data_IF_716886133638
#
_entry.id   IF_716886133638
#
_cell.length_a   1.000
_cell.length_b   1.000
_cell.length_c   1.000
_cell.angle_alpha   90.00
_cell.angle_beta   90.00
_cell.angle_gamma   90.00
#
_symmetry.space_group_name_H-M   'P 1'
#
loop_
_entity.id
_entity.type
_entity.pdbx_description
1 polymer ?
#
# COMPACT_ATOMS: atom_id res chain seq x y z
N UNK A 1 -33.69 -2.07 9.96
CA UNK A 1 -33.01 -3.22 10.70
C UNK A 1 -32.15 -3.67 9.81
N UNK A 2 -31.04 -2.81 9.96
CA UNK A 2 -29.72 -3.67 9.22
C UNK A 2 -29.43 -4.63 9.22
N UNK A 3 -29.71 -5.79 8.86
CA UNK A 3 -29.42 -7.18 8.71
C UNK A 3 -27.76 -7.44 8.33
N UNK A 4 -26.88 -7.41 9.39
CA UNK A 4 -25.74 -8.13 9.17
C UNK A 4 -25.80 -9.78 8.76
N UNK A 5 -25.21 -9.43 7.30
CA UNK A 5 -25.04 -10.77 6.39
C UNK A 5 -23.36 -10.97 6.63
N UNK A 6 -23.07 -12.23 6.38
CA UNK A 6 -21.98 -12.70 6.52
C UNK A 6 -21.59 -13.04 4.95
N UNK A 7 -20.74 -12.02 4.34
CA UNK A 7 -20.15 -12.27 3.00
C UNK A 7 -19.01 -12.86 3.31
N UNK A 8 -18.22 -13.97 1.98
CA UNK A 8 -17.12 -14.25 1.56
C UNK A 8 -16.59 -13.65 0.46
N UNK A 9 -16.02 -12.46 1.13
CA UNK A 9 -14.86 -11.89 -0.42
C UNK A 9 -13.44 -12.25 -0.90
N UNK A 10 -13.04 -11.95 -2.06
CA UNK A 10 -11.66 -12.37 -2.25
C UNK A 10 -10.77 -11.09 -1.94
N UNK A 11 -9.61 -11.20 -1.85
CA UNK A 11 -8.87 -9.71 -2.30
C UNK A 11 -7.27 -10.50 -2.85
N UNK A 12 -6.48 -9.70 -3.00
CA UNK A 12 -5.35 -10.00 -3.43
C UNK A 12 -4.44 -8.34 -2.85
N UNK A 13 -3.28 -8.66 -2.25
CA UNK A 13 -2.11 -7.39 -2.00
C UNK A 13 -1.06 -7.74 -2.23
N UNK A 14 -0.47 -7.13 -2.20
CA UNK A 14 1.13 -6.32 -3.39
C UNK A 14 2.05 -4.95 -1.79
N UNK A 15 2.74 -5.83 -1.26
CA UNK A 15 3.61 -4.82 -0.44
C UNK A 15 4.64 -4.20 -1.65
N UNK A 16 4.49 -2.50 -0.85
CA UNK A 16 5.36 -1.75 -1.82
C UNK A 16 6.60 -1.24 -0.88
N UNK A 17 7.42 -1.41 -0.53
CA UNK A 17 8.71 -0.39 0.33
C UNK A 17 9.18 0.79 -0.12
N UNK A 18 8.70 1.28 -1.32
CA UNK A 18 9.43 2.79 -1.88
C UNK A 18 8.54 3.44 -2.05
N UNK A 19 8.28 4.52 -2.47
CA UNK A 19 7.62 5.49 -2.83
C UNK A 19 8.20 5.57 -4.68
N UNK A 20 7.26 6.49 -5.37
CA UNK A 20 7.51 6.67 -6.90
C UNK A 20 9.06 7.33 -7.12
N UNK A 21 9.78 7.72 -6.07
CA UNK A 21 11.26 8.51 -6.40
C UNK A 21 12.25 7.69 -5.36
N UNK A 22 11.68 6.35 -5.05
CA UNK A 22 12.85 5.66 -4.74
C UNK A 22 12.65 5.93 -2.78
N UNK A 23 12.29 6.57 -2.37
CA UNK A 23 12.26 7.09 -1.11
C UNK A 23 11.36 5.81 0.01
N UNK A 24 11.98 5.11 1.01
CA UNK A 24 11.30 4.50 1.48
C UNK A 24 9.85 4.81 1.94
N UNK A 25 8.99 4.23 1.83
CA UNK A 25 7.67 4.48 1.74
C UNK A 25 6.64 3.34 1.99
N UNK A 26 6.61 2.38 2.72
CA UNK A 26 5.94 1.20 2.96
C UNK A 26 4.77 1.63 2.78
N UNK A 27 4.00 0.47 1.74
CA UNK A 27 2.08 0.98 1.46
C UNK A 27 1.94 -0.45 0.99
N UNK A 28 0.68 -0.76 0.79
CA UNK A 28 -0.12 -2.41 0.67
C UNK A 28 -0.68 -1.13 -0.83
N UNK A 29 -0.62 -2.31 -1.61
CA UNK A 29 -1.73 -2.05 -2.65
C UNK A 29 -2.52 -3.38 -2.77
N UNK A 30 -3.85 -3.28 -2.63
CA UNK A 30 -5.16 -4.12 -1.97
C UNK A 30 -6.20 -3.83 -3.45
N UNK A 31 -6.42 -5.37 -3.96
CA UNK A 31 -7.49 -5.40 -4.84
C UNK A 31 -8.40 -6.12 -4.14
N UNK A 32 -9.26 -5.40 -3.66
CA UNK A 32 -10.62 -6.68 -3.19
C UNK A 32 -11.78 -6.79 -4.18
N UNK A 33 -12.71 -8.04 -4.17
CA UNK A 33 -14.01 -7.98 -4.54
C UNK A 33 -14.88 -7.15 -4.18
N UNK A 34 -15.55 -6.14 -4.94
CA UNK A 34 -16.63 -5.13 -4.75
C UNK A 34 -17.93 -6.13 -4.10
N UNK A 35 -17.72 -7.09 -3.31
CA UNK A 35 -18.71 -8.04 -3.04
C UNK A 35 -18.36 -9.64 -2.58
N UNK A 36 -19.15 -10.41 -2.21
CA UNK A 36 -18.87 -11.45 -1.55
C UNK A 36 -20.53 -12.61 -1.97
N UNK A 37 -19.91 -13.69 -1.44
CA UNK A 37 -21.12 -14.91 -1.27
C UNK A 37 -21.39 -14.99 0.09
N UNK A 38 -22.83 -14.54 0.11
CA UNK A 38 -23.41 -14.40 1.13
C UNK A 38 -23.32 -16.57 1.58
N UNK A 39 -22.99 -17.12 2.73
CA UNK A 39 -22.67 -17.90 2.89
C UNK A 39 -23.89 -18.87 3.77
N UNK A 40 -25.21 -18.17 3.40
CA UNK A 40 -26.51 -18.86 3.90
C UNK A 40 -27.09 -19.17 2.11
N UNK A 41 -27.24 -17.76 1.78
CA UNK A 41 -28.33 -18.00 0.39
C UNK A 41 -27.00 -18.55 -0.69
N UNK A 42 -25.72 -18.87 -0.76
CA UNK A 42 -24.81 -18.66 -1.22
C UNK A 42 -25.22 -17.92 -2.85
N UNK A 43 -25.40 -16.60 -2.77
CA UNK A 43 -25.62 -15.87 -3.69
C UNK A 43 -24.33 -14.78 -3.48
N UNK A 44 -23.92 -14.03 -5.20
CA UNK A 44 -23.41 -12.90 -4.29
C UNK A 44 -23.99 -11.64 -4.39
N UNK A 45 -23.74 -10.95 -3.36
CA UNK A 45 -23.84 -9.63 -2.85
C UNK A 45 -22.78 -8.97 -3.26
N UNK A 46 -23.54 -7.43 -3.86
CA UNK A 46 -22.11 -6.51 -3.83
C UNK A 46 -22.82 -5.04 -3.23
N UNK A 47 -21.08 -5.62 -2.36
CA UNK A 47 -21.00 -4.22 -1.47
C UNK A 47 -20.89 -2.68 -2.60
N UNK A 48 -22.26 -1.84 -2.04
CA UNK A 48 -22.23 -0.67 -3.13
C UNK A 48 -21.59 0.38 -2.48
N UNK A 49 -21.88 0.24 -0.56
CA UNK A 49 -20.93 1.10 -0.01
C UNK A 49 -19.57 0.90 1.09
N UNK A 50 -18.52 1.32 1.37
CA UNK A 50 -18.01 0.75 2.52
C UNK A 50 -17.55 2.14 3.17
N UNK A 51 -17.60 2.19 4.63
CA UNK A 51 -17.15 3.52 5.40
C UNK A 51 -16.06 3.84 5.16
N UNK A 52 -15.46 4.75 4.51
CA UNK A 52 -14.28 5.34 5.35
C UNK A 52 -13.43 4.99 6.78
N UNK A 53 -14.56 6.13 7.22
CA UNK A 53 -14.21 6.72 8.42
C UNK A 53 -13.45 5.09 9.28
N UNK A 54 -14.69 3.80 9.00
CA UNK A 54 -14.57 2.26 9.42
C UNK A 54 -13.13 1.55 8.96
N UNK A 55 -13.10 1.88 7.96
CA UNK A 55 -11.64 1.51 7.11
C UNK A 55 -10.78 2.02 8.02
N UNK A 56 -10.47 2.99 8.06
CA UNK A 56 -9.08 3.77 8.52
C UNK A 56 -8.87 3.04 9.90
N UNK A 57 -9.76 3.42 10.87
CA UNK A 57 -9.44 2.89 11.51
C UNK A 57 -9.24 1.33 12.29
N UNK A 58 -10.26 0.19 11.33
CA UNK A 58 -9.78 -0.61 11.46
C UNK A 58 -8.67 -1.29 10.80
N UNK A 59 -8.28 -0.29 9.67
CA UNK A 59 -6.71 -0.89 9.15
C UNK A 59 -5.64 -0.23 10.39
N UNK A 60 -6.02 0.91 11.27
CA UNK A 60 -4.96 1.12 12.03
C UNK A 60 -4.50 0.18 13.05
N UNK A 61 -6.17 -0.47 13.33
CA UNK A 61 -6.09 -1.55 14.70
C UNK A 61 -5.43 -2.95 14.14
N UNK A 62 -5.79 -3.27 12.94
CA UNK A 62 -5.14 -4.31 12.37
C UNK A 62 -3.84 -4.27 12.60
N UNK A 63 -3.57 -3.35 11.72
CA UNK A 63 -2.15 -3.11 11.76
C UNK A 63 -1.46 -2.83 13.30
N UNK A 64 -1.92 -2.29 13.98
CA UNK A 64 -0.78 -1.89 15.04
C UNK A 64 -0.69 -3.38 15.70
N UNK A 65 -1.87 -3.89 16.40
CA UNK A 65 -2.16 -4.92 17.06
C UNK A 65 -1.25 -5.82 16.41
N UNK A 66 -0.88 -6.24 15.09
CA UNK A 66 -0.05 -7.79 14.35
C UNK A 66 1.18 -6.91 15.11
N UNK A 67 1.54 -5.73 15.03
CA UNK A 67 2.88 -5.52 15.08
C UNK A 67 3.44 -5.30 16.70
N UNK A 68 2.17 -4.79 17.42
CA UNK A 68 2.49 -5.14 18.93
C UNK A 68 2.64 -7.02 19.27
N UNK A 69 1.67 -8.00 18.97
CA UNK A 69 2.23 -9.51 18.96
C UNK A 69 3.14 -10.02 18.23
N UNK A 70 3.73 -9.03 17.29
CA UNK A 70 4.61 -9.77 16.26
C UNK A 70 5.84 -9.22 16.98
N UNK A 71 6.29 -7.99 17.70
CA UNK A 71 7.71 -7.46 18.29
C UNK A 71 6.98 -6.95 20.14
N UNK A 72 7.32 -8.39 20.45
CA UNK A 72 7.43 -7.83 21.77
C UNK A 72 8.03 -7.35 22.56
N UNK A 73 8.63 -5.82 22.44
CA UNK A 73 9.17 -5.04 23.28
C UNK A 73 8.34 -3.73 23.77
N UNK A 74 8.98 -3.04 24.54
CA UNK A 74 8.81 -1.98 25.24
C UNK A 74 8.47 -1.07 24.75
N UNK A 75 9.71 -0.11 23.77
CA UNK A 75 10.14 0.29 22.52
C UNK A 75 8.77 0.44 21.92
N UNK A 76 8.31 -1.11 21.06
CA UNK A 76 7.00 -1.02 20.49
C UNK A 76 5.81 -0.92 20.67
N UNK A 77 5.42 -1.10 22.45
CA UNK A 77 4.62 -0.69 22.69
C UNK A 77 3.90 0.70 22.62
N UNK A 78 5.18 1.76 22.93
CA UNK A 78 5.31 3.06 23.11
C UNK A 78 5.04 3.35 22.34
N UNK A 79 5.32 2.96 20.99
CA UNK A 79 5.35 3.16 19.55
C UNK A 79 3.66 3.08 19.03
N UNK A 80 3.36 2.10 19.56
CA UNK A 80 1.90 1.83 19.20
C UNK A 80 1.37 2.62 19.74
N UNK A 81 1.49 2.79 21.04
CA UNK A 81 0.47 3.82 21.70
C UNK A 81 0.50 5.25 21.62
N UNK A 82 2.02 5.91 21.08
CA UNK A 82 2.19 7.03 20.35
C UNK A 82 1.21 7.53 19.02
N UNK A 83 0.97 6.08 18.12
CA UNK A 83 0.05 6.13 17.08
C UNK A 83 -1.80 6.23 17.02
N UNK A 84 -1.49 5.53 17.83
CA UNK A 84 -3.45 5.79 18.70
C UNK A 84 -3.37 7.14 18.91
N UNK A 85 -2.64 7.72 19.54
CA UNK A 85 -2.42 9.21 20.06
C UNK A 85 -2.61 10.18 18.90
N UNK A 86 -1.41 10.13 18.29
CA UNK A 86 -1.47 10.90 16.46
C UNK A 86 -2.39 11.04 15.72
N UNK A 87 -3.11 9.37 16.00
CA UNK A 87 -3.87 9.33 14.28
C UNK A 87 -5.25 8.95 15.20
N UNK A 88 -5.89 9.43 15.91
CA UNK A 88 -7.16 9.43 16.05
C UNK A 88 -8.27 8.65 15.11
N UNK A 89 -8.22 9.31 13.83
CA UNK A 89 -8.60 9.19 12.59
C UNK A 89 -8.71 7.36 12.15
N UNK A 90 -7.91 7.14 12.71
CA UNK A 90 -7.07 5.86 11.67
C UNK A 90 -6.10 6.44 10.76
N UNK A 91 -5.59 5.16 10.35
CA UNK A 91 -4.70 5.09 9.03
C UNK A 91 -5.44 5.26 7.93
N UNK A 92 -4.93 6.16 6.71
CA UNK A 92 -5.64 6.09 5.55
C UNK A 92 -5.45 5.43 4.86
N UNK A 93 -6.20 4.86 4.06
CA UNK A 93 -6.57 3.40 2.77
C UNK A 93 -7.38 4.20 2.36
N UNK A 94 -6.87 4.57 1.40
CA UNK A 94 -7.38 5.16 -0.15
C UNK A 94 -8.03 4.38 -0.79
N UNK A 95 -9.10 4.14 -1.15
CA UNK A 95 -9.97 3.77 -1.89
C UNK A 95 -10.35 4.67 -3.06
N UNK A 96 -10.06 3.69 -4.71
CA UNK A 96 -10.58 4.11 -5.56
C UNK A 96 -11.84 2.92 -5.71
N UNK A 97 -12.87 3.47 -6.06
CA UNK A 97 -14.16 2.79 -6.77
C UNK A 97 -14.31 2.72 -8.11
N UNK A 98 -12.97 2.38 -8.56
CA UNK A 98 -12.57 1.91 -9.98
C UNK A 98 -13.05 0.78 -10.83
N UNK A 99 -13.72 0.88 -12.36
CA UNK A 99 -13.16 -0.42 -13.17
C UNK A 99 -12.12 -0.88 -13.31
N UNK A 100 -12.00 -1.43 -11.82
CA UNK A 100 -11.54 -2.74 -12.30
C UNK A 100 -11.60 -3.42 -13.82
N UNK A 101 -10.70 -3.42 -14.51
CA UNK A 101 -10.77 -4.17 -15.85
C UNK A 101 -11.37 -5.72 -15.51
N UNK A 102 -12.44 -5.94 -15.96
CA UNK A 102 -13.53 -7.05 -16.41
C UNK A 102 -12.94 -8.20 -16.47
N UNK A 103 -11.74 -8.10 -17.30
CA UNK A 103 -11.16 -9.03 -18.39
C UNK A 103 -9.55 -9.96 -16.83
N UNK A 104 -9.39 -10.83 -16.66
CA UNK A 104 -8.53 -11.35 -15.27
C UNK A 104 -6.86 -11.05 -16.62
N UNK A 105 -6.73 -10.52 -17.38
CA UNK A 105 -5.26 -10.39 -18.26
C UNK A 105 -5.09 -8.74 -18.02
N UNK A 106 -6.20 -8.13 -17.61
CA UNK A 106 -6.26 -6.51 -17.37
C UNK A 106 -5.60 -6.52 -16.15
N UNK A 107 -6.22 -7.19 -15.49
CA UNK A 107 -6.15 -6.86 -13.57
C UNK A 107 -4.89 -7.60 -13.02
N UNK A 108 -4.05 -8.69 -13.92
CA UNK A 108 -2.56 -9.26 -14.08
C UNK A 108 -1.89 -8.09 -14.42
N UNK A 109 -2.12 -7.82 -15.26
CA UNK A 109 -1.19 -6.45 -15.64
C UNK A 109 -1.11 -5.53 -14.90
N UNK A 110 -1.96 -5.33 -14.53
CA UNK A 110 -2.34 -3.86 -13.44
C UNK A 110 -1.28 -4.83 -12.11
N UNK A 111 -1.61 -5.64 -11.80
CA UNK A 111 -0.77 -6.30 -10.43
C UNK A 111 0.64 -6.20 -10.58
N UNK A 112 0.93 -7.05 -11.78
CA UNK A 112 2.22 -6.83 -12.73
C UNK A 112 3.02 -5.74 -12.02
N UNK A 113 2.51 -4.80 -12.44
CA UNK A 113 3.24 -3.09 -12.28
C UNK A 113 3.82 -3.03 -11.13
N UNK A 114 3.27 -3.19 -10.04
CA UNK A 114 3.34 -3.65 -8.64
C UNK A 114 4.30 -4.79 -7.65
N UNK A 115 4.10 -5.42 -8.95
CA UNK A 115 5.63 -6.56 -8.64
C UNK A 115 6.74 -6.19 -9.47
N UNK A 116 6.91 -6.36 -10.62
CA UNK A 116 8.01 -6.55 -11.38
C UNK A 116 8.64 -4.82 -11.97
N UNK A 117 7.69 -4.06 -11.79
CA UNK A 117 8.74 -3.08 -11.98
C UNK A 117 9.63 -2.06 -11.28
N UNK A 118 10.32 -1.97 -11.16
CA UNK A 118 11.82 -1.22 -10.34
C UNK A 118 11.25 0.23 -9.70
N UNK A 119 11.23 0.56 -8.62
CA UNK A 119 10.46 1.71 -8.00
C UNK A 119 11.32 3.22 -9.02
N UNK A 120 12.19 2.72 -9.36
CA UNK A 120 13.14 3.74 -10.62
C UNK A 120 13.35 3.28 -11.87
N UNK A 121 12.65 4.05 -12.88
CA UNK A 121 13.48 3.43 -14.37
C UNK A 121 14.81 3.75 -14.35
N UNK A 122 15.46 2.36 -14.59
CA UNK A 122 17.05 3.04 -15.08
C UNK A 122 17.13 3.76 -16.22
N UNK A 123 16.41 4.36 -16.74
CA UNK A 123 16.71 5.57 -18.03
C UNK A 123 16.77 6.94 -17.21
N UNK A 124 16.33 7.60 -15.55
CA UNK A 124 16.86 8.11 -14.76
C UNK A 124 18.06 7.96 -14.16
N UNK A 125 18.82 7.06 -14.74
CA UNK A 125 20.14 6.91 -13.88
C UNK A 125 20.73 7.83 -14.32
N UNK A 126 21.70 9.41 -14.22
CA UNK A 126 22.24 9.83 -14.89
C UNK A 126 23.82 9.57 -14.63
N UNK A 127 24.11 9.07 -13.73
CA UNK A 127 25.57 8.34 -13.41
C UNK A 127 25.34 7.63 -12.25
N UNK A 128 26.64 6.93 -12.08
CA UNK A 128 27.52 5.90 -11.09
C UNK A 128 28.85 5.78 -11.02
N UNK A 129 29.60 6.53 -9.88
CA UNK A 129 30.91 6.58 -10.03
C UNK A 129 31.38 5.63 -8.81
N UNK A 130 30.85 4.65 -8.89
CA UNK A 130 31.67 3.50 -7.84
C UNK A 130 30.96 3.36 -6.55
N UNK A 131 30.64 4.64 -5.69
CA UNK A 131 30.35 4.94 -4.35
C UNK A 131 28.59 5.76 -4.04
N UNK A 132 28.35 6.90 -5.68
CA UNK A 132 27.40 7.11 -5.70
C UNK A 132 26.42 7.01 -7.13
N UNK A 133 25.25 6.66 -6.51
CA UNK A 133 24.18 6.96 -7.80
C UNK A 133 23.41 8.69 -8.09
N UNK A 134 23.66 8.79 -9.46
CA UNK A 134 22.89 10.09 -9.25
C UNK A 134 21.89 9.63 -10.19
N UNK A 135 20.61 10.18 -9.95
CA UNK A 135 19.36 9.95 -10.73
C UNK A 135 17.73 11.04 -10.68
N UNK A 136 17.36 11.35 -11.75
CA UNK A 136 16.37 11.95 -12.18
C UNK A 136 14.75 11.64 -11.16
N UNK A 137 14.15 12.38 -10.13
CA UNK A 137 13.14 11.92 -9.58
C UNK A 137 11.87 13.29 -10.12
N UNK A 138 11.18 13.16 -10.12
CA UNK A 138 9.65 13.55 -9.95
C UNK A 138 9.40 13.90 -9.35
N UNK A 139 9.23 15.18 -8.57
CA UNK A 139 8.50 15.66 -7.53
C UNK A 139 7.27 15.68 -7.78
N UNK A 140 6.93 15.13 -6.31
CA UNK A 140 5.30 15.30 -6.33
C UNK A 140 5.04 16.36 -5.92
N UNK A 141 5.40 17.27 -5.21
CA UNK A 141 5.19 18.78 -4.30
C UNK A 141 5.65 19.96 -5.77
N UNK A 142 6.73 19.57 -6.61
CA UNK A 142 6.56 20.48 -7.31
C UNK A 142 6.58 19.98 -9.09
N UNK A 143 6.04 19.01 -9.33
CA UNK A 143 6.03 18.96 -10.93
C UNK A 143 7.06 18.29 -11.53
N UNK A 144 8.66 19.25 -11.01
CA UNK A 144 9.41 19.39 -11.36
C UNK A 144 10.54 17.98 -11.64
N UNK A 145 11.45 18.09 -12.45
CA UNK A 145 12.89 17.06 -12.04
C UNK A 145 14.02 17.50 -11.45
N UNK A 146 13.85 16.99 -10.39
CA UNK A 146 15.08 16.95 -9.02
C UNK A 146 15.99 15.80 -9.26
N UNK A 147 17.82 16.46 -9.26
CA UNK A 147 18.82 15.74 -9.33
C UNK A 147 18.89 15.02 -7.94
N UNK A 148 18.40 13.66 -7.36
CA UNK A 148 18.87 13.42 -6.48
C UNK A 148 20.45 12.32 -6.68
N UNK A 149 21.21 12.20 -5.32
CA UNK A 149 22.47 11.60 -5.14
C UNK A 149 22.36 11.00 -3.80
N UNK A 150 22.46 9.63 -4.07
CA UNK A 150 22.60 8.59 -2.59
C UNK A 150 23.60 7.68 -3.18
N UNK A 151 24.06 7.48 -1.75
CA UNK A 151 25.36 6.31 -1.62
C UNK A 151 24.66 5.13 -2.25
N UNK A 152 25.52 3.62 -2.82
CA UNK A 152 25.22 3.02 -4.22
C UNK A 152 24.19 1.60 -3.17
N UNK A 153 24.18 1.96 -1.73
CA UNK A 153 23.83 0.72 -0.47
C UNK A 153 22.38 1.07 -0.15
N UNK A 154 22.30 2.14 -0.31
CA UNK A 154 20.72 2.90 0.19
C UNK A 154 20.03 2.81 -1.74
N UNK A 155 21.09 3.48 -2.45
CA UNK A 155 19.81 2.91 -3.66
C UNK A 155 19.83 1.38 -3.89
N UNK A 156 20.48 0.81 -3.57
CA UNK A 156 20.42 -0.49 -4.34
C UNK A 156 19.36 -1.11 -3.18
N UNK A 157 19.16 -0.81 -1.49
CA UNK A 157 18.10 -0.51 -0.82
C UNK A 157 16.83 -0.04 -1.39
N UNK A 158 16.21 0.57 -2.24
CA UNK A 158 15.44 1.70 -2.88
C UNK A 158 15.13 0.51 -4.01
N UNK A 159 15.63 -0.20 -4.79
CA UNK A 159 15.51 -0.89 -5.58
C UNK A 159 15.02 -2.28 -5.66
N UNK A 160 15.01 -2.82 -4.38
CA UNK A 160 14.47 -4.06 -3.63
C UNK A 160 13.25 -3.99 -2.68
#
# INVERSE_FOLDING_TARGET
>A
MVRRKELRGGYRGVLQTHGRIGQYNPHLHIIAASGGMDKNSQRWEHLEYLPYPMLHKKWQWYLLEMVREGIDTEEVEQLVDSCYRSYPKGFVANVQKGEVPGRYESLARYLAKYVVSPPISMRRIDGYDGETVRYQCRSHKTEQIEEERVDVYPFIGRMI
#
